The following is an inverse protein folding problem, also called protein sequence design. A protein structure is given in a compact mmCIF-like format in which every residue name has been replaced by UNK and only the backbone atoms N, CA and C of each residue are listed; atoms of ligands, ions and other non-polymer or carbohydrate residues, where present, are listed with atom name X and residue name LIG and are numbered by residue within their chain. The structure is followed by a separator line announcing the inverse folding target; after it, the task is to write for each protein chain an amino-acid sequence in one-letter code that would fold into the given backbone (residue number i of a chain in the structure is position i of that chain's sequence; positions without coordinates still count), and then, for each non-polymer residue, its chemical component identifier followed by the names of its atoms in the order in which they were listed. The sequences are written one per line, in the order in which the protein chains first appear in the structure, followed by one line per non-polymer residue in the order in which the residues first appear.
data_IF_487076579339
#
_entry.id   IF_487076579339
#
_cell.length_a   1.000
_cell.length_b   1.000
_cell.length_c   1.000
_cell.angle_alpha   90.00
_cell.angle_beta   90.00
_cell.angle_gamma   90.00
#
_symmetry.space_group_name_H-M   'P 1'
#
loop_
_entity.id
_entity.type
_entity.pdbx_description
1 polymer ?
#
# COMPACT_ATOMS: atom_id res chain seq x y z
N UNK A 1 -21.76 3.18 -6.28
CA UNK A 1 -22.97 2.95 -7.27
C UNK A 1 -23.27 1.82 -6.91
N UNK A 2 -25.22 1.34 -6.78
CA UNK A 2 -25.52 0.34 -6.65
C UNK A 2 -26.16 0.47 -7.89
N UNK A 3 -26.54 -1.01 -8.62
CA UNK A 3 -26.66 -1.04 -9.98
C UNK A 3 -27.33 -2.91 -10.07
N UNK A 4 -28.10 -2.85 -10.71
CA UNK A 4 -28.75 -4.02 -11.22
C UNK A 4 -27.83 -4.89 -12.12
N UNK A 5 -27.35 -6.03 -11.38
CA UNK A 5 -26.20 -7.11 -12.42
C UNK A 5 -26.57 -7.09 -13.81
N UNK A 6 -27.49 -7.30 -13.95
CA UNK A 6 -28.32 -7.17 -15.39
C UNK A 6 -27.87 -5.88 -15.88
N UNK A 7 -27.68 -4.94 -15.92
CA UNK A 7 -28.06 -3.87 -16.04
C UNK A 7 -26.34 -3.73 -16.59
N UNK A 8 -25.98 -2.32 -18.24
CA UNK A 8 -24.29 -2.06 -18.49
C UNK A 8 -23.80 -1.30 -17.29
N UNK A 9 -22.77 -1.75 -16.97
CA UNK A 9 -21.75 -0.88 -15.70
C UNK A 9 -22.28 0.89 -16.17
N UNK A 10 -22.36 1.41 -17.40
CA UNK A 10 -22.67 2.40 -17.44
C UNK A 10 -24.45 3.00 -17.50
N UNK A 11 -25.16 2.09 -17.18
CA UNK A 11 -26.66 1.95 -16.68
C UNK A 11 -26.97 2.74 -16.09
N UNK A 12 -28.56 3.22 -15.75
CA UNK A 12 -28.54 3.73 -15.02
C UNK A 12 -28.75 3.13 -13.17
N UNK A 13 -27.55 4.03 -12.90
CA UNK A 13 -28.07 3.57 -11.16
C UNK A 13 -29.12 3.47 -10.31
N UNK A 14 -29.31 2.83 -9.50
CA UNK A 14 -30.25 2.80 -8.51
C UNK A 14 -30.09 3.85 -7.27
N UNK A 15 -28.97 3.97 -7.14
CA UNK A 15 -28.46 5.13 -5.84
C UNK A 15 -26.43 4.89 -6.20
N UNK A 16 -26.70 6.32 -5.88
CA UNK A 16 -24.98 6.47 -5.33
C UNK A 16 -24.62 6.77 -4.29
N UNK A 17 -24.00 5.70 -4.11
CA UNK A 17 -23.19 5.56 -2.81
C UNK A 17 -22.06 6.34 -2.58
N UNK A 18 -21.55 6.97 -3.15
CA UNK A 18 -20.25 7.67 -3.03
C UNK A 18 -19.41 8.14 -3.81
N UNK A 19 -18.06 8.44 -4.33
CA UNK A 19 -17.46 8.81 -4.92
C UNK A 19 -15.94 8.13 -4.63
N UNK A 20 -14.87 8.10 -5.37
CA UNK A 20 -13.29 7.80 -5.02
C UNK A 20 -12.48 8.70 -6.62
N UNK A 21 -11.43 8.98 -5.58
CA UNK A 21 -10.32 9.80 -6.71
C UNK A 21 -9.28 8.87 -7.13
N UNK A 22 -8.38 8.55 -7.51
CA UNK A 22 -7.78 7.53 -7.96
C UNK A 22 -6.34 8.07 -8.16
N UNK A 23 -6.42 9.82 -8.83
CA UNK A 23 -5.68 10.60 -8.74
C UNK A 23 -5.05 11.01 -7.78
N UNK A 24 -5.74 11.43 -6.73
CA UNK A 24 -4.80 12.07 -5.62
C UNK A 24 -3.96 11.36 -5.02
N UNK A 25 -3.05 12.22 -4.36
CA UNK A 25 -2.44 11.18 -3.63
C UNK A 25 -2.38 10.25 -2.17
N UNK A 26 -3.66 11.13 -1.83
CA UNK A 26 -4.00 10.39 -0.66
C UNK A 26 -4.94 9.47 -1.02
N UNK A 27 -5.61 9.30 -2.05
CA UNK A 27 -6.78 8.72 -2.48
C UNK A 27 -7.89 8.62 -2.09
N UNK A 28 -8.13 10.04 -1.67
CA UNK A 28 -9.23 10.42 -1.43
C UNK A 28 -10.62 9.82 -1.92
N UNK A 29 -11.89 9.74 -0.93
CA UNK A 29 -13.06 8.96 -1.30
C UNK A 29 -14.31 9.30 -0.21
N UNK A 30 -15.34 9.28 -0.79
CA UNK A 30 -16.66 9.70 0.27
C UNK A 30 -17.52 8.54 0.34
N UNK A 31 -17.75 7.93 0.61
CA UNK A 31 -19.02 6.66 0.86
C UNK A 31 -20.47 6.91 2.33
N UNK A 32 -20.69 6.95 1.88
CA UNK A 32 -22.66 6.77 2.47
C UNK A 32 -22.23 5.47 3.09
N UNK A 33 -21.91 5.37 3.96
CA UNK A 33 -21.55 4.01 5.21
C UNK A 33 -22.83 3.18 5.22
N UNK A 34 -24.03 3.92 5.74
CA UNK A 34 -24.97 3.77 5.94
C UNK A 34 -25.77 2.75 4.79
N UNK A 35 -25.82 3.56 4.40
CA UNK A 35 -26.96 3.21 2.63
C UNK A 35 -25.97 1.59 2.22
N UNK A 36 -24.41 2.06 2.21
CA UNK A 36 -23.60 0.63 1.41
C UNK A 36 -24.00 -0.35 2.57
N UNK A 37 -24.18 -0.41 3.98
CA UNK A 37 -24.47 -1.37 5.15
C UNK A 37 -25.86 -1.89 5.08
N UNK A 38 -26.60 -0.90 4.23
CA UNK A 38 -27.82 -1.55 3.78
C UNK A 38 -28.33 -2.14 2.16
N UNK A 39 -27.39 -2.04 1.52
CA UNK A 39 -26.94 -2.58 0.75
C UNK A 39 -26.35 -4.02 0.29
N UNK A 40 -25.38 -3.65 1.49
CA UNK A 40 -24.91 -5.26 2.01
C UNK A 40 -25.85 -6.76 2.72
N UNK A 41 -26.78 -5.57 3.45
CA UNK A 41 -27.63 -6.30 4.62
C UNK A 41 -28.88 -6.79 3.17
N UNK A 42 -29.18 -6.38 2.18
CA UNK A 42 -29.83 -7.02 1.45
C UNK A 42 -29.12 -7.75 0.57
N UNK A 43 -28.18 -8.16 0.64
CA UNK A 43 -27.45 -9.39 -0.46
C UNK A 43 -26.59 -8.37 -1.58
N UNK A 44 -26.09 -7.17 -1.66
CA UNK A 44 -25.69 -6.77 -3.11
C UNK A 44 -24.07 -7.04 -2.93
N UNK A 45 -23.70 -7.60 -3.79
CA UNK A 45 -22.15 -7.89 -4.40
C UNK A 45 -21.40 -7.48 -4.56
N UNK A 46 -20.37 -6.82 -3.56
CA UNK A 46 -19.60 -5.19 -4.07
C UNK A 46 -18.15 -6.19 -4.67
N UNK A 47 -18.35 -5.15 -5.82
CA UNK A 47 -16.89 -5.79 -7.22
C UNK A 47 -15.54 -5.72 -6.31
N UNK A 48 -14.59 -6.27 -7.10
CA UNK A 48 -12.99 -6.38 -6.33
C UNK A 48 -12.95 -5.02 -5.97
N UNK A 49 -13.11 -4.31 -6.60
CA UNK A 49 -12.92 -2.90 -6.69
C UNK A 49 -13.44 -2.27 -5.74
N UNK A 50 -14.85 -2.15 -5.47
CA UNK A 50 -15.71 -1.86 -4.16
C UNK A 50 -15.01 -2.64 -3.03
N UNK A 51 -15.13 -3.95 -3.01
CA UNK A 51 -14.06 -4.61 -1.57
C UNK A 51 -12.59 -3.68 -1.33
N UNK A 52 -11.78 -3.21 -2.14
CA UNK A 52 -10.96 -3.29 -1.85
C UNK A 52 -11.25 -1.22 -0.97
N UNK A 53 -11.41 -0.40 -1.40
CA UNK A 53 -12.21 0.53 -0.83
C UNK A 53 -12.96 0.12 -0.06
N UNK A 54 -14.10 -0.42 0.65
CA UNK A 54 -14.67 -0.89 1.73
C UNK A 54 -13.30 -1.44 2.80
N UNK A 55 -12.53 -1.94 2.30
CA UNK A 55 -11.25 -2.80 3.19
C UNK A 55 -10.58 -1.15 3.72
N UNK A 56 -10.53 -0.28 2.93
CA UNK A 56 -9.64 0.57 2.97
C UNK A 56 -10.45 1.87 3.82
N UNK A 57 -11.64 1.66 3.85
CA UNK A 57 -12.42 2.49 4.65
C UNK A 57 -13.27 1.85 6.39
N UNK A 58 -12.81 0.70 6.51
CA UNK A 58 -12.91 -0.15 7.29
C UNK A 58 -14.22 -0.73 7.49
N UNK A 59 -15.61 0.09 6.29
CA UNK A 59 -16.58 -0.66 6.67
C UNK A 59 -16.80 -2.02 6.07
N UNK A 60 -15.91 -2.65 5.59
CA UNK A 60 -16.11 -4.16 5.55
C UNK A 60 -15.63 -4.92 6.77
N UNK A 61 -15.27 -4.08 7.97
CA UNK A 61 -14.67 -4.37 9.10
C UNK A 61 -16.07 -4.58 10.18
N UNK A 62 -16.99 -3.28 10.06
CA UNK A 62 -17.91 -3.01 10.49
C UNK A 62 -18.80 -3.97 10.22
N UNK A 63 -19.45 -3.95 8.89
CA UNK A 63 -20.03 -5.27 8.06
C UNK A 63 -20.25 -6.54 8.94
N UNK A 64 -18.51 -6.82 8.78
CA UNK A 64 -18.06 -8.34 9.66
C UNK A 64 -18.81 -8.03 10.86
N UNK A 65 -18.54 -7.69 11.69
CA UNK A 65 -19.05 -7.38 13.10
C UNK A 65 -20.57 -7.33 13.46
N UNK A 66 -21.07 -6.55 12.46
CA UNK A 66 -23.13 -6.42 12.68
C UNK A 66 -23.32 -7.90 12.17
N UNK A 67 -22.85 -8.44 11.31
CA UNK A 67 -22.65 -9.92 10.90
C UNK A 67 -23.30 -10.78 11.76
N UNK A 68 -22.01 -10.43 12.72
CA UNK A 68 -21.88 -11.21 13.76
C UNK A 68 -22.50 -11.38 15.12
N UNK A 69 -23.47 -10.38 14.93
CA UNK A 69 -24.16 -10.03 16.41
C UNK A 69 -23.66 -8.92 17.44
N UNK A 70 -22.67 -8.55 17.02
CA UNK A 70 -22.21 -7.49 18.26
C UNK A 70 -22.76 -6.37 18.80
N UNK A 71 -22.63 -6.46 19.85
CA UNK A 71 -23.35 -5.26 20.62
C UNK A 71 -22.93 -3.91 19.65
N UNK A 72 -23.91 -2.91 19.16
CA UNK A 72 -23.82 -1.64 18.51
C UNK A 72 -22.04 -0.89 19.07
N UNK A 73 -22.09 -0.67 20.89
CA UNK A 73 -21.57 -0.18 21.54
C UNK A 73 -20.11 -1.04 21.34
N UNK A 74 -20.30 -2.28 21.29
CA UNK A 74 -18.78 -2.98 21.07
C UNK A 74 -17.89 -2.61 19.49
N UNK A 75 -19.04 -2.57 19.07
CA UNK A 75 -18.53 -2.28 16.82
C UNK A 75 -17.74 -0.95 17.21
N UNK A 76 -18.44 -0.13 17.87
CA UNK A 76 -17.90 1.03 18.00
C UNK A 76 -16.12 1.25 18.82
N UNK A 77 -16.25 0.57 19.69
CA UNK A 77 -14.74 0.38 20.58
C UNK A 77 -13.56 -0.38 19.36
N UNK A 78 -14.19 -1.59 18.81
CA UNK A 78 -13.40 -2.63 17.53
C UNK A 78 -13.05 -1.21 16.82
N UNK A 79 -14.38 -0.54 16.08
CA UNK A 79 -13.81 0.05 14.98
C UNK A 79 -12.71 1.47 15.38
N UNK A 80 -12.62 1.91 16.40
CA UNK A 80 -11.96 3.03 17.28
C UNK A 80 -10.30 1.85 17.26
N UNK A 81 -10.30 0.70 17.70
CA UNK A 81 -9.64 -0.23 17.22
C UNK A 81 -7.98 0.13 16.27
N UNK A 82 -9.50 -0.47 15.42
CA UNK A 82 -8.89 -0.67 13.96
C UNK A 82 -8.22 0.12 13.55
N UNK A 83 -8.99 1.54 13.90
CA UNK A 83 -8.89 2.93 13.28
C UNK A 83 -7.34 3.29 13.44
N UNK A 84 -6.81 3.29 14.82
CA UNK A 84 -5.82 3.19 15.64
C UNK A 84 -4.39 2.61 14.74
N UNK A 85 -4.97 0.62 14.74
CA UNK A 85 -3.89 0.18 14.20
C UNK A 85 -3.71 0.11 12.82
N UNK A 86 -4.53 0.49 11.73
CA UNK A 86 -4.73 1.26 10.30
C UNK A 86 -3.60 2.49 10.46
N UNK A 87 -3.75 3.47 10.79
CA UNK A 87 -2.57 4.58 11.41
C UNK A 87 -1.13 3.87 11.35
N UNK A 88 -1.08 3.00 12.31
CA UNK A 88 0.37 2.79 13.07
C UNK A 88 1.01 1.79 11.20
N UNK A 89 0.06 0.91 10.96
CA UNK A 89 0.21 0.28 9.55
C UNK A 89 0.54 1.62 8.11
N UNK A 90 -0.15 2.38 8.39
CA UNK A 90 0.56 3.59 7.24
C UNK A 90 1.61 4.28 7.61
N UNK A 91 2.00 4.61 8.96
CA UNK A 91 3.15 5.08 9.06
C UNK A 91 4.37 3.93 9.06
N UNK A 92 4.05 3.19 9.37
CA UNK A 92 5.06 1.82 9.06
C UNK A 92 5.38 1.09 7.90
N UNK A 93 4.41 1.87 6.44
CA UNK A 93 4.24 2.08 4.90
C UNK A 93 5.13 3.22 4.76
N UNK A 94 4.93 4.33 4.94
CA UNK A 94 5.56 5.22 4.75
C UNK A 94 6.99 5.22 5.16
N UNK A 95 7.77 4.66 6.18
CA UNK A 95 8.41 4.40 6.26
C UNK A 95 9.65 3.69 5.83
N UNK A 96 8.82 2.75 5.50
CA UNK A 96 9.37 1.63 4.65
C UNK A 96 9.49 1.56 3.20
N UNK A 97 8.55 2.43 2.75
CA UNK A 97 8.70 3.52 1.50
C UNK A 97 10.09 4.26 0.84
N UNK A 98 10.10 5.32 2.57
CA UNK A 98 11.20 6.08 2.36
C UNK A 98 12.64 5.62 2.83
N UNK A 99 12.95 4.21 3.00
CA UNK A 99 13.70 3.34 3.38
C UNK A 99 13.96 2.44 1.81
N UNK A 100 13.11 2.24 1.18
CA UNK A 100 13.45 1.81 -0.09
C UNK A 100 14.02 2.93 -0.92
N UNK A 101 13.67 4.31 -0.87
CA UNK A 101 14.16 4.98 -1.92
C UNK A 101 15.11 5.71 -1.40
N UNK A 102 15.59 5.86 -0.23
CA UNK A 102 17.17 5.96 0.03
C UNK A 102 18.10 5.14 -0.49
N UNK A 103 17.94 3.20 -0.36
CA UNK A 103 18.32 2.62 -0.69
C UNK A 103 18.81 2.79 -2.36
N UNK A 104 17.72 2.89 -3.38
CA UNK A 104 17.72 3.16 -4.27
C UNK A 104 18.17 4.31 -5.00
N UNK A 105 18.34 5.31 -4.15
CA UNK A 105 19.45 6.46 -4.23
C UNK A 105 20.86 6.14 -4.31
N UNK A 106 21.24 5.67 -3.41
CA UNK A 106 22.53 5.15 -2.54
C UNK A 106 22.89 4.47 -3.81
N UNK A 107 21.99 2.98 -4.21
CA UNK A 107 22.83 2.16 -5.56
C UNK A 107 22.89 2.60 -7.12
N UNK A 108 21.77 3.77 -6.91
CA UNK A 108 22.06 4.69 -8.21
C UNK A 108 23.62 5.62 -8.00
N UNK A 109 23.75 5.86 -7.30
CA UNK A 109 25.42 6.87 -6.99
C UNK A 109 26.03 6.01 -6.91
N UNK A 110 26.28 4.73 -6.60
CA UNK A 110 27.52 3.61 -6.70
C UNK A 110 27.48 3.47 -8.45
N UNK A 111 25.95 3.35 -8.72
CA UNK A 111 26.70 2.49 -10.54
C UNK A 111 27.38 3.64 -10.96
N UNK A 112 27.13 5.26 -10.93
CA UNK A 112 27.30 6.44 -11.46
C UNK A 112 28.77 6.95 -11.45
N UNK A 113 29.59 6.40 -9.97
CA UNK A 113 30.37 6.32 -9.60
C UNK A 113 31.37 5.41 -10.25
N UNK A 114 31.20 4.40 -10.77
CA UNK A 114 31.41 3.11 -11.34
C UNK A 114 31.79 3.23 -12.52
N UNK A 115 30.74 3.84 -13.34
CA UNK A 115 30.39 4.31 -14.79
C UNK A 115 31.83 5.41 -15.16
N UNK A 116 32.08 6.11 -14.10
CA UNK A 116 33.15 7.40 -14.59
C UNK A 116 34.34 6.99 -14.29
N UNK A 117 35.20 5.59 -14.57
CA UNK A 117 35.86 5.70 -13.84
C UNK A 117 37.17 4.46 -15.02
N UNK A 118 37.16 4.80 -15.94
CA UNK A 118 37.98 4.21 -16.91
C UNK A 118 39.14 5.21 -16.78
N UNK A 119 39.69 3.85 -15.98
CA UNK A 119 41.42 3.56 -15.62
C UNK A 119 41.61 2.45 -16.35
N UNK A 120 43.11 2.51 -17.11
CA UNK A 120 43.53 1.99 -17.82
C UNK A 120 43.86 0.54 -16.64
N UNK A 121 43.66 -0.80 -17.14
CA UNK A 121 43.76 -1.97 -16.73
C UNK A 121 45.58 -2.31 -16.26
N UNK A 122 46.62 -1.30 -17.02
CA UNK A 122 47.71 -1.69 -16.87
C UNK A 122 48.69 -1.76 -15.26
N UNK A 123 47.65 -0.55 -14.16
CA UNK A 123 48.04 0.06 -13.53
C UNK A 123 48.08 -1.23 -12.03
N UNK A 124 47.26 -1.87 -12.03
CA UNK A 124 46.46 -2.83 -10.79
C UNK A 124 47.81 -3.96 -10.96
N UNK A 125 48.28 -4.61 -11.77
CA UNK A 125 49.05 -5.71 -11.89
C UNK A 125 49.95 -5.56 -11.13
N UNK A 126 51.12 -4.55 -11.34
CA UNK A 126 51.99 -3.72 -10.40
C UNK A 126 51.68 -3.71 -9.05
N UNK A 127 50.65 -3.36 -8.62
CA UNK A 127 50.46 -3.08 -7.13
C UNK A 127 50.34 -4.51 -6.37
N UNK A 128 49.69 -5.65 -7.33
CA UNK A 128 49.68 -6.81 -6.81
C UNK A 128 50.93 -7.91 -6.40
N UNK A 129 52.06 -7.08 -7.51
CA UNK A 129 53.37 -8.00 -7.29
C UNK A 129 54.09 -7.23 -6.60
N UNK A 130 54.07 -6.30 -5.69
CA UNK A 130 54.93 -5.86 -4.37
C UNK A 130 53.98 -6.74 -3.08
N UNK A 131 52.48 -6.81 -2.84
CA UNK A 131 52.19 -7.39 -1.97
C UNK A 131 52.68 -9.00 -1.51
N UNK A 132 53.50 -9.61 -2.50
CA UNK A 132 53.94 -10.94 -2.03
C UNK A 132 55.94 -11.63 -1.94
N UNK A 133 55.80 -10.43 -2.06
CA UNK A 133 57.24 -10.19 -1.70
C UNK A 133 57.77 -10.20 0.45
N UNK A 134 56.95 -9.63 0.63
CA UNK A 134 56.93 -9.19 2.04
C UNK A 134 56.98 -10.04 3.15
N UNK A 135 56.56 -11.48 3.29
CA UNK A 135 56.72 -12.24 4.29
C UNK A 135 57.70 -13.64 3.58
N UNK A 136 58.77 -13.44 3.77
CA UNK A 136 59.66 -14.65 4.42
C UNK A 136 60.83 -14.52 4.95
N UNK A 137 60.90 -13.83 6.26
CA UNK A 137 62.19 -13.94 7.45
C UNK A 137 61.56 -13.97 8.84
N UNK A 138 62.28 -15.65 8.97
CA UNK A 138 62.41 -15.88 10.41
C UNK A 138 61.26 -16.40 11.53
#
# INVERSE_FOLDING_TARGET
VAIDSRKRRDGAAIEELGWYNPIDLEHSFDLKSDRILHWLSEGAQPTKAAKKLLRSSGLNYRWHLIRQGVDEKEVEIEMKKWELNREEVLKNRDEKAEKKLAKKQIDSKLKDDTNSSDKPKSEIEDLCKIKQTGNKVI
#
